data_IF_373680762562
#
_entry.id   IF_373680762562
#
_cell.length_a   1.000
_cell.length_b   1.000
_cell.length_c   1.000
_cell.angle_alpha   90.00
_cell.angle_beta   90.00
_cell.angle_gamma   90.00
#
_symmetry.space_group_name_H-M   'P 1'
#
loop_
_entity.id
_entity.type
_entity.pdbx_description
1 polymer ?
#
# COMPACT_ATOMS: atom_id res chain seq x y z
N UNK A 1 13.77 28.72 12.92
CA UNK A 1 12.59 28.17 12.77
C UNK A 1 13.10 27.21 11.25
N UNK A 2 14.08 26.80 11.18
CA UNK A 2 14.62 26.29 9.44
C UNK A 2 14.46 25.08 9.65
N UNK A 3 14.61 24.52 10.69
CA UNK A 3 14.42 22.92 10.51
C UNK A 3 13.06 22.35 10.26
N UNK A 4 11.90 22.78 9.94
CA UNK A 4 10.83 22.36 9.61
C UNK A 4 10.55 21.95 7.79
N UNK A 5 11.20 22.69 7.05
CA UNK A 5 11.57 22.41 6.22
C UNK A 5 12.19 21.38 5.68
N UNK A 6 13.30 21.44 6.39
CA UNK A 6 14.26 19.97 5.96
C UNK A 6 13.51 18.70 6.39
N UNK A 7 12.95 18.77 7.57
CA UNK A 7 12.47 17.94 7.82
C UNK A 7 11.39 17.12 7.33
N UNK A 8 10.62 17.81 6.58
CA UNK A 8 9.35 17.85 6.10
C UNK A 8 9.94 17.15 4.55
N UNK A 9 10.91 17.80 3.86
CA UNK A 9 12.17 16.84 2.67
C UNK A 9 12.54 15.70 2.82
N UNK A 10 13.03 15.12 3.91
CA UNK A 10 13.30 14.01 4.13
C UNK A 10 12.88 12.98 4.80
N UNK A 11 11.32 13.32 5.04
CA UNK A 11 10.16 12.48 5.63
C UNK A 11 9.31 12.10 4.05
N UNK A 12 9.49 13.07 3.09
CA UNK A 12 8.78 12.28 1.98
C UNK A 12 10.04 11.84 1.05
N UNK A 13 10.94 11.83 1.06
CA UNK A 13 12.18 11.17 0.09
C UNK A 13 12.63 9.89 0.86
N UNK A 14 12.46 9.91 2.62
CA UNK A 14 12.23 8.79 3.03
C UNK A 14 11.21 7.66 2.55
N UNK A 15 9.93 8.38 2.54
CA UNK A 15 8.60 7.61 2.09
C UNK A 15 8.72 6.82 0.62
N UNK A 16 8.85 8.51 -0.29
CA UNK A 16 9.51 7.58 -1.76
C UNK A 16 10.27 6.47 -2.13
N UNK A 17 11.72 6.80 -0.97
CA UNK A 17 12.59 5.53 -1.35
C UNK A 17 12.09 4.04 -0.62
N UNK A 18 11.65 4.12 0.34
CA UNK A 18 10.94 2.96 1.10
C UNK A 18 10.05 2.65 0.10
N UNK A 19 9.19 3.18 -0.36
CA UNK A 19 7.87 2.61 -1.59
C UNK A 19 8.54 1.55 -2.86
N UNK A 20 9.65 2.99 -2.97
CA UNK A 20 10.44 2.44 -4.19
C UNK A 20 11.07 1.04 -3.78
N UNK A 21 11.66 0.68 -2.80
CA UNK A 21 12.55 -0.58 -2.88
C UNK A 21 11.27 -1.75 -2.03
N UNK A 22 10.22 -1.96 -1.27
CA UNK A 22 9.70 -2.78 -1.36
C UNK A 22 9.04 -3.38 -2.11
N UNK A 23 8.58 -3.29 -3.05
CA UNK A 23 8.23 -4.31 -4.30
C UNK A 23 9.05 -5.15 -4.86
N UNK A 24 10.84 -4.40 -4.70
CA UNK A 24 12.01 -5.21 -5.59
C UNK A 24 12.01 -6.81 -5.18
N UNK A 25 11.89 -7.14 -4.01
CA UNK A 25 11.86 -8.35 -3.35
C UNK A 25 11.19 -9.63 -4.29
N UNK A 26 9.92 -8.87 -4.26
CA UNK A 26 8.53 -9.13 -5.03
C UNK A 26 9.05 -9.57 -6.70
N UNK A 27 9.58 -8.97 -6.99
CA UNK A 27 9.75 -9.00 -8.42
C UNK A 27 10.68 -9.56 -8.33
N UNK A 28 12.03 -9.62 -7.98
CA UNK A 28 12.98 -10.50 -7.82
C UNK A 28 12.82 -12.07 -7.57
N UNK A 29 12.01 -12.40 -6.62
CA UNK A 29 11.35 -13.65 -5.91
C UNK A 29 10.75 -14.23 -7.24
N UNK A 30 9.84 -13.60 -7.93
CA UNK A 30 9.18 -14.11 -8.99
C UNK A 30 10.39 -14.24 -10.61
N UNK A 31 11.08 -13.45 -10.55
CA UNK A 31 12.30 -13.51 -11.70
C UNK A 31 12.92 -15.03 -11.42
N UNK A 32 13.18 -14.94 -9.86
CA UNK A 32 14.44 -16.23 -9.95
C UNK A 32 13.07 -17.84 -9.58
N UNK A 33 11.93 -17.80 -9.44
CA UNK A 33 11.07 -19.05 -9.15
C UNK A 33 10.48 -19.20 -10.93
N UNK A 34 10.54 -18.40 -11.57
CA UNK A 34 9.75 -18.36 -13.00
C UNK A 34 8.29 -18.41 -13.16
N UNK A 35 7.65 -18.61 -11.49
CA UNK A 35 6.55 -19.30 -11.37
C UNK A 35 5.75 -18.30 -10.09
N UNK A 36 4.69 -17.94 -10.60
CA UNK A 36 3.46 -17.52 -9.76
C UNK A 36 3.35 -17.66 -8.30
N UNK A 37 3.52 -19.23 -7.75
CA UNK A 37 2.98 -19.75 -6.74
C UNK A 37 3.58 -18.71 -5.79
N UNK A 38 2.10 -18.35 -5.20
CA UNK A 38 2.23 -17.30 -3.73
C UNK A 38 1.86 -16.54 -4.20
N UNK A 39 1.58 -15.47 -5.09
CA UNK A 39 1.42 -14.29 -5.15
C UNK A 39 -0.37 -14.51 -5.65
N UNK A 40 -1.20 -13.96 -5.27
CA UNK A 40 -2.42 -13.83 -5.02
C UNK A 40 -2.94 -12.82 -6.75
N UNK A 41 -3.17 -12.86 -7.63
CA UNK A 41 -3.60 -11.92 -8.72
C UNK A 41 -4.56 -10.78 -7.93
N UNK A 42 -5.81 -11.52 -7.59
CA UNK A 42 -7.11 -10.28 -6.72
C UNK A 42 -6.23 -9.47 -5.89
N UNK A 43 -5.42 -9.72 -4.89
CA UNK A 43 -4.70 -8.93 -4.24
C UNK A 43 -3.73 -7.92 -4.90
N UNK A 44 -2.81 -8.17 -5.84
CA UNK A 44 -2.36 -7.09 -7.04
C UNK A 44 -3.13 -6.03 -7.61
N UNK A 45 -4.40 -6.95 -7.69
CA UNK A 45 -5.37 -5.99 -8.76
C UNK A 45 -6.19 -5.00 -7.66
N UNK A 46 -6.08 -5.77 -6.67
CA UNK A 46 -6.92 -4.42 -5.45
C UNK A 46 -5.95 -3.81 -5.07
N UNK A 47 -4.71 -4.00 -4.44
CA UNK A 47 -3.88 -2.69 -4.41
C UNK A 47 -3.44 -1.61 -5.20
N UNK A 48 -2.98 -2.00 -6.64
CA UNK A 48 -2.97 -1.69 -7.95
C UNK A 48 -4.24 -0.19 -7.89
N UNK A 49 -5.15 -1.48 -7.41
CA UNK A 49 -6.51 -0.36 -7.39
C UNK A 49 -6.70 0.53 -6.29
N UNK A 50 -6.25 0.41 -5.03
CA UNK A 50 -5.95 1.18 -4.43
C UNK A 50 -5.14 2.54 -4.54
N UNK A 51 -3.54 1.89 -5.16
CA UNK A 51 -2.83 3.25 -5.55
C UNK A 51 -3.24 4.00 -6.64
N UNK A 52 -4.38 3.76 -7.58
CA UNK A 52 -5.01 4.60 -9.04
C UNK A 52 -5.98 5.73 -7.87
N UNK A 53 -6.96 5.03 -6.79
CA UNK A 53 -7.34 6.12 -6.14
C UNK A 53 -6.65 6.79 -5.62
N UNK A 54 -5.84 6.56 -4.65
CA UNK A 54 -4.93 7.78 -4.12
C UNK A 54 -3.95 8.89 -4.72
N UNK A 55 -3.71 8.18 -6.29
CA UNK A 55 -3.03 8.92 -7.18
C UNK A 55 -4.09 10.01 -7.70
N UNK A 56 -5.46 9.62 -7.97
CA UNK A 56 -6.32 10.06 -8.38
C UNK A 56 -6.82 11.03 -7.95
N UNK A 57 -6.94 11.14 -6.57
CA UNK A 57 -7.77 11.83 -4.91
C UNK A 57 -6.48 13.06 -5.41
N UNK A 58 -5.39 12.67 -4.68
CA UNK A 58 -4.41 13.67 -4.87
C UNK A 58 -4.05 14.74 -5.94
N UNK A 59 -4.48 14.30 -7.60
CA UNK A 59 -4.31 14.61 -8.54
C UNK A 59 -5.44 15.82 -8.72
N UNK A 60 -6.80 15.15 -8.37
CA UNK A 60 -7.82 15.82 -8.30
C UNK A 60 -8.20 17.29 -7.64
N UNK A 61 -7.01 17.04 -6.16
CA UNK A 61 -7.33 18.13 -5.45
C UNK A 61 -6.06 18.62 -5.54
N UNK A 62 -5.40 18.96 -6.94
CA UNK A 62 -4.19 19.50 -7.34
C UNK A 62 -3.16 19.51 -6.35
N UNK A 63 -3.33 18.67 -5.07
CA UNK A 63 -1.88 18.40 -4.09
C UNK A 63 -0.83 18.82 -4.72
N UNK A 64 0.33 19.10 -4.07
CA UNK A 64 2.09 19.27 -4.27
C UNK A 64 2.19 17.81 -4.53
N UNK A 65 3.05 17.35 -5.52
CA UNK A 65 3.63 16.87 -6.77
C UNK A 65 4.60 15.55 -5.57
N UNK A 66 4.92 16.32 -4.51
CA UNK A 66 5.83 15.22 -3.52
C UNK A 66 4.90 14.77 -2.69
N UNK A 67 3.78 14.84 -2.60
CA UNK A 67 2.95 14.31 -1.71
C UNK A 67 2.31 13.21 -2.38
N UNK A 68 2.51 12.84 -3.81
CA UNK A 68 1.99 11.19 -4.34
C UNK A 68 2.76 11.08 -5.43
N UNK A 69 3.98 11.82 -5.97
CA UNK A 69 5.05 10.98 -6.61
C UNK A 69 5.42 9.41 -6.11
N UNK A 70 5.10 9.07 -5.02
CA UNK A 70 5.34 7.82 -5.13
C UNK A 70 4.23 6.96 -5.96
N UNK A 71 3.33 7.56 -5.38
CA UNK A 71 1.98 6.38 -6.25
C UNK A 71 2.17 6.16 -7.50
N UNK A 72 2.26 6.63 -8.32
CA UNK A 72 3.15 6.59 -9.84
C UNK A 72 4.25 5.58 -10.06
N UNK A 73 5.16 5.73 -8.86
CA UNK A 73 6.38 4.61 -9.17
C UNK A 73 5.58 3.26 -8.89
N UNK A 74 4.91 3.20 -7.88
CA UNK A 74 4.94 2.28 -7.33
C UNK A 74 3.60 1.14 -8.22
N UNK A 75 2.51 1.97 -8.78
CA UNK A 75 1.94 1.62 -9.88
C UNK A 75 2.62 1.14 -11.03
N UNK A 76 3.62 1.51 -11.26
CA UNK A 76 4.81 1.18 -12.36
C UNK A 76 5.48 0.27 -12.16
N UNK A 77 5.73 -0.31 -11.09
CA UNK A 77 6.25 -1.58 -10.39
C UNK A 77 5.29 -2.83 -10.34
N UNK A 78 3.66 -2.33 -9.61
CA UNK A 78 2.97 -3.18 -9.52
C UNK A 78 2.57 -3.99 -10.73
N UNK A 79 2.28 -2.78 -12.18
CA UNK A 79 1.99 -3.24 -13.75
C UNK A 79 3.12 -4.51 -13.88
N UNK A 80 4.26 -3.94 -13.57
CA UNK A 80 5.68 -4.63 -14.30
C UNK A 80 4.96 -6.20 -13.70
N UNK A 81 4.94 -6.18 -12.12
CA UNK A 81 4.88 -7.44 -11.59
C UNK A 81 3.49 -8.35 -12.20
N UNK A 82 2.54 -7.51 -12.19
CA UNK A 82 1.44 -7.93 -12.37
C UNK A 82 1.54 -9.09 -13.97
N UNK A 83 1.92 -8.02 -14.91
CA UNK A 83 2.28 -8.74 -16.19
C UNK A 83 3.32 -9.65 -16.08
N UNK A 84 4.59 -9.38 -15.50
CA UNK A 84 4.96 -11.13 -14.96
C UNK A 84 4.46 -12.21 -14.48
N UNK A 85 3.42 -11.91 -13.37
CA UNK A 85 2.48 -13.27 -13.25
C UNK A 85 1.51 -13.65 -13.89
N UNK A 86 0.71 -12.85 -14.83
CA UNK A 86 -0.08 -13.21 -16.07
C UNK A 86 1.06 -14.32 -17.18
N UNK A 87 1.86 -12.93 -17.08
CA UNK A 87 2.81 -14.20 -17.97
C UNK A 87 3.06 -15.83 -17.80
N UNK A 88 3.53 -15.76 -16.27
CA UNK A 88 3.94 -17.01 -15.94
C UNK A 88 3.02 -17.99 -15.25
N UNK A 89 1.78 -17.31 -15.65
CA UNK A 89 0.74 -18.36 -14.73
C UNK A 89 -0.02 -18.57 -16.47
N UNK A 90 0.78 -18.25 -17.55
CA UNK A 90 -0.43 -18.62 -19.01
C UNK A 90 -1.75 -17.73 -19.41
N UNK A 91 -1.82 -16.65 -18.58
CA UNK A 91 -2.99 -16.11 -18.60
C UNK A 91 -3.01 -14.75 -19.21
N UNK A 92 -2.26 -14.95 -20.01
CA UNK A 92 -1.84 -13.03 -20.87
C UNK A 92 -3.06 -12.66 -21.52
N UNK A 93 -4.00 -13.53 -21.74
CA UNK A 93 -5.25 -13.35 -22.39
C UNK A 93 -6.23 -11.99 -21.25
N UNK A 94 -5.79 -12.28 -20.16
CA UNK A 94 -6.58 -11.48 -19.03
C UNK A 94 -5.62 -10.13 -19.19
N UNK A 95 -4.69 -10.01 -19.49
CA UNK A 95 -3.83 -8.44 -18.82
C UNK A 95 -4.68 -7.65 -20.43
N UNK A 96 -5.40 -7.51 -21.26
CA UNK A 96 -6.04 -6.99 -22.13
C UNK A 96 -7.62 -6.27 -20.93
N UNK A 97 -8.26 -7.31 -20.72
CA UNK A 97 -9.60 -6.57 -19.93
C UNK A 97 -8.85 -6.26 -18.54
N UNK A 98 -8.21 -6.49 -17.81
CA UNK A 98 -7.39 -5.59 -16.78
C UNK A 98 -7.13 -4.66 -17.50
N UNK A 99 -6.52 -3.65 -18.14
CA UNK A 99 -6.11 -2.68 -19.13
C UNK A 99 -7.59 -1.85 -19.33
N UNK A 100 -7.88 -2.19 -19.85
CA UNK A 100 -9.27 -1.77 -19.99
C UNK A 100 -10.04 -1.10 -18.94
N UNK A 101 -10.19 -2.05 -17.81
CA UNK A 101 -10.55 -1.99 -16.02
C UNK A 101 -10.46 -0.62 -15.88
N UNK A 102 -8.75 -1.08 -15.86
CA UNK A 102 -7.88 0.27 -15.18
C UNK A 102 -8.29 1.53 -15.38
N UNK A 103 -8.29 1.63 -17.13
CA UNK A 103 -8.47 3.08 -17.89
C UNK A 103 -9.46 3.46 -17.80
N UNK A 104 -10.35 2.71 -17.76
CA UNK A 104 -11.78 2.99 -17.46
C UNK A 104 -11.65 3.63 -15.83
N UNK A 105 -11.63 3.22 -15.14
CA UNK A 105 -11.29 3.37 -13.78
C UNK A 105 -10.84 5.00 -13.37
N UNK A 106 -9.84 5.05 -14.11
CA UNK A 106 -8.95 6.04 -14.12
C UNK A 106 -9.88 7.57 -14.37
N UNK A 107 -10.28 7.13 -15.90
CA UNK A 107 -11.57 8.20 -16.43
C UNK A 107 -12.65 8.33 -15.49
N UNK A 108 -13.64 7.25 -15.12
CA UNK A 108 -14.54 7.90 -13.72
C UNK A 108 -14.28 8.02 -12.76
N UNK A 109 -12.78 7.94 -12.33
CA UNK A 109 -12.80 8.69 -10.57
C UNK A 109 -12.64 10.12 -11.06
N UNK A 110 -12.12 10.82 -12.13
CA UNK A 110 -12.26 11.86 -13.01
C UNK A 110 -13.46 12.70 -12.50
N UNK A 111 -14.31 12.04 -13.09
CA UNK A 111 -15.71 12.45 -13.68
C UNK A 111 -16.12 13.46 -12.82
N UNK A 112 -16.21 13.17 -11.30
CA UNK A 112 -17.16 13.68 -9.92
C UNK A 112 -16.38 14.36 -9.27
N UNK A 113 -16.43 15.22 -8.13
CA UNK A 113 -16.13 15.03 -6.28
C UNK A 113 -16.66 13.86 -6.08
N UNK A 114 -17.79 14.10 -5.86
CA UNK A 114 -18.51 12.55 -4.68
C UNK A 114 -17.77 11.18 -5.48
N UNK A 115 -17.56 10.67 -6.27
CA UNK A 115 -17.16 9.99 -7.36
C UNK A 115 -15.70 9.69 -6.90
N UNK A 116 -14.88 10.29 -6.61
CA UNK A 116 -13.34 10.28 -5.83
C UNK A 116 -13.34 10.62 -4.09
N UNK A 117 -14.10 11.23 -3.83
CA UNK A 117 -13.96 10.88 -2.68
C UNK A 117 -14.79 9.94 -1.97
N UNK A 118 -15.40 9.45 -2.71
CA UNK A 118 -16.54 7.86 -2.24
C UNK A 118 -15.33 6.94 -2.05
N UNK A 119 -14.65 6.88 -3.64
CA UNK A 119 -13.53 5.66 -4.11
C UNK A 119 -12.21 5.72 -2.71
N UNK A 120 -11.92 7.61 -2.93
CA UNK A 120 -10.83 7.25 -1.35
C UNK A 120 -11.51 6.41 -0.45
N UNK A 121 -12.69 6.73 0.02
CA UNK A 121 -13.43 6.63 1.59
C UNK A 121 -13.47 5.08 1.60
N UNK A 122 -14.00 4.41 0.38
CA UNK A 122 -14.31 3.22 0.41
C UNK A 122 -13.19 2.27 0.12
N UNK A 123 -11.61 2.53 -0.36
CA UNK A 123 -10.40 2.36 -0.71
C UNK A 123 -9.86 1.98 0.62
N UNK A 124 -10.14 3.20 1.99
CA UNK A 124 -9.47 2.97 3.03
C UNK A 124 -10.33 2.20 4.23
N UNK A 125 -11.74 1.94 3.63
CA UNK A 125 -12.36 0.85 4.59
C UNK A 125 -12.21 -0.69 4.25
N UNK A 126 -11.93 -0.68 2.91
CA UNK A 126 -11.39 -2.09 2.40
C UNK A 126 -9.92 -2.50 2.38
N UNK A 127 -9.13 -1.71 2.84
CA UNK A 127 -7.80 -1.88 3.41
C UNK A 127 -7.87 -1.79 4.77
N UNK A 128 -8.80 -1.21 5.81
CA UNK A 128 -8.59 -1.74 6.95
C UNK A 128 -9.78 -2.50 7.36
N UNK A 129 -10.29 -3.49 6.67
CA UNK A 129 -11.13 -4.63 6.26
C UNK A 129 -10.18 -5.95 6.43
N UNK A 130 -9.11 -5.47 5.21
CA UNK A 130 -8.02 -6.64 5.02
C UNK A 130 -7.34 -6.75 6.05
N UNK A 131 -6.71 -5.58 6.67
CA UNK A 131 -5.84 -5.84 7.67
C UNK A 131 -6.29 -6.31 9.07
N UNK A 132 -7.28 -6.26 9.47
CA UNK A 132 -8.60 -6.86 10.36
C UNK A 132 -8.41 -8.32 10.06
N UNK A 133 -8.79 -8.62 8.54
CA UNK A 133 -9.01 -9.89 8.33
C UNK A 133 -7.92 -10.74 8.64
N UNK A 134 -6.30 -9.97 8.17
CA UNK A 134 -4.86 -10.79 8.19
C UNK A 134 -4.95 -10.56 10.05
N UNK A 135 -5.06 -9.86 10.76
CA UNK A 135 -5.10 -10.01 12.34
C UNK A 135 -5.70 -11.21 12.75
N UNK A 136 -6.76 -11.41 12.36
CA UNK A 136 -7.99 -12.47 12.80
C UNK A 136 -7.26 -13.84 12.32
N UNK A 137 -6.65 -14.07 11.18
CA UNK A 137 -6.10 -15.30 10.91
C UNK A 137 -4.57 -15.71 11.27
N UNK A 138 -3.99 -14.11 11.84
CA UNK A 138 -2.89 -14.06 12.49
C UNK A 138 -3.36 -14.77 14.55
N UNK A 139 -4.31 -14.57 14.97
CA UNK A 139 -4.98 -14.73 16.11
C UNK A 139 -4.85 -16.40 15.95
N UNK A 140 -5.55 -16.89 14.72
CA UNK A 140 -6.12 -18.14 14.59
C UNK A 140 -5.20 -19.36 14.53
N UNK A 141 -4.25 -19.28 13.72
CA UNK A 141 -2.90 -19.73 13.43
C UNK A 141 -1.97 -19.60 14.43
N UNK A 142 -1.60 -18.61 15.16
CA UNK A 142 -0.72 -18.25 15.99
C UNK A 142 0.99 -17.97 15.53
N UNK A 143 0.57 -18.26 14.07
CA UNK A 143 2.66 -18.72 13.42
C UNK A 143 2.02 -17.18 12.85
N UNK A 144 3.30 -16.75 13.42
CA UNK A 144 4.10 -15.28 13.32
C UNK A 144 5.20 -15.43 12.49
N UNK A 145 5.61 -16.62 11.58
CA UNK A 145 6.63 -17.09 11.14
C UNK A 145 6.45 -16.33 9.54
N UNK A 146 4.97 -16.54 9.22
CA UNK A 146 4.81 -16.13 7.78
C UNK A 146 4.87 -14.67 7.32
N UNK A 147 5.18 -13.94 8.79
CA UNK A 147 4.51 -12.61 8.65
C UNK A 147 5.39 -11.88 9.23
N UNK A 148 6.33 -10.92 8.44
CA UNK A 148 7.85 -10.33 8.76
C UNK A 148 7.15 -8.77 9.64
N UNK A 149 7.35 -8.98 11.68
CA UNK A 149 7.43 -7.48 11.72
C UNK A 149 7.91 -6.60 11.59
N UNK A 150 9.36 -6.68 10.76
CA UNK A 150 9.75 -5.60 9.70
C UNK A 150 9.13 -4.82 8.50
N UNK A 151 8.39 -5.85 8.57
CA UNK A 151 7.26 -5.15 6.80
C UNK A 151 6.44 -4.35 7.50
N UNK A 152 5.75 -4.88 8.51
CA UNK A 152 4.77 -3.85 9.50
C UNK A 152 5.19 -3.09 9.90
N UNK A 153 6.50 -3.04 10.66
CA UNK A 153 6.97 -1.93 11.04
C UNK A 153 7.43 -0.63 10.04
N UNK A 154 7.97 -1.16 9.51
CA UNK A 154 7.75 -0.38 7.87
C UNK A 154 6.65 0.70 7.42
N UNK A 155 5.80 -0.27 6.91
CA UNK A 155 4.35 0.18 7.01
C UNK A 155 4.14 1.22 8.21
N UNK A 156 4.23 1.40 9.22
CA UNK A 156 3.43 1.99 10.29
C UNK A 156 4.12 3.23 10.13
N UNK A 157 6.02 2.95 10.23
CA UNK A 157 6.77 4.05 9.50
C UNK A 157 6.28 5.08 8.65
N UNK A 158 5.77 4.29 7.19
CA UNK A 158 5.64 4.93 6.10
C UNK A 158 4.06 5.98 6.23
N UNK A 159 3.35 5.44 7.49
CA UNK A 159 2.10 5.54 7.59
C UNK A 159 2.27 7.10 8.67
N UNK A 160 3.15 6.98 9.77
CA UNK A 160 3.40 8.23 9.84
C UNK A 160 4.36 9.13 9.50
N UNK A 161 5.11 9.09 8.40
CA UNK A 161 5.92 10.17 7.88
C UNK A 161 4.61 10.50 6.32
N UNK A 162 3.56 10.03 6.32
CA UNK A 162 2.12 10.33 5.77
C UNK A 162 1.92 11.75 6.47
N UNK A 163 1.18 11.20 7.77
CA UNK A 163 0.33 12.06 8.58
C UNK A 163 1.38 12.93 8.62
N UNK A 164 2.67 13.16 9.20
CA UNK A 164 3.50 14.29 9.49
C UNK A 164 3.27 15.48 7.92
N UNK A 165 4.01 14.81 6.72
CA UNK A 165 3.86 14.99 5.44
C UNK A 165 2.50 15.65 5.14
N UNK A 166 1.32 15.35 5.68
CA UNK A 166 0.23 16.02 4.91
C UNK A 166 -0.85 16.99 5.87
N UNK A 167 -0.15 16.93 7.47
CA UNK A 167 -0.55 18.23 8.47
C UNK A 167 0.36 19.11 7.70
N UNK A 168 1.43 18.76 7.39
CA UNK A 168 2.52 20.32 7.08
C UNK A 168 2.17 21.06 5.57
N UNK A 169 1.51 20.46 4.68
CA UNK A 169 1.38 20.28 3.90
C UNK A 169 -0.33 20.43 2.76
N UNK A 170 -1.21 19.41 3.16
CA UNK A 170 -2.10 20.09 2.52
C UNK A 170 -3.47 19.71 3.58
N UNK A 171 -3.32 19.82 5.01
CA UNK A 171 -4.08 19.72 5.83
C UNK A 171 -5.51 18.64 5.93
N UNK A 172 -5.80 18.21 5.02
CA UNK A 172 -6.59 16.84 4.26
C UNK A 172 -7.47 15.56 5.27
N UNK A 173 -8.17 16.19 6.26
CA UNK A 173 -8.84 15.19 6.81
C UNK A 173 -8.87 14.22 6.37
N UNK A 174 -9.60 13.71 4.91
CA UNK A 174 -10.14 12.36 4.45
C UNK A 174 -8.80 11.69 4.08
N UNK A 175 -7.60 12.17 3.67
CA UNK A 175 -6.49 11.63 3.23
C UNK A 175 -6.07 11.13 5.09
N UNK A 176 -5.90 12.16 6.33
CA UNK A 176 -4.95 12.37 7.54
C UNK A 176 -6.05 10.87 8.25
N UNK A 177 -7.23 10.53 8.33
CA UNK A 177 -8.11 9.66 8.66
C UNK A 177 -7.62 8.21 7.76
N UNK A 178 -7.21 8.74 6.76
CA UNK A 178 -6.63 7.03 6.05
C UNK A 178 -5.33 6.36 6.75
N UNK A 179 -4.60 7.67 6.62
CA UNK A 179 -2.85 6.94 7.43
C UNK A 179 -3.17 7.57 8.83
N UNK A 180 -3.35 7.77 9.47
CA UNK A 180 -4.17 7.35 10.87
C UNK A 180 -4.57 6.07 11.23
N UNK A 181 -5.57 5.30 10.49
CA UNK A 181 -6.46 4.08 10.83
C UNK A 181 -5.60 3.27 10.22
N UNK A 182 -4.97 3.73 8.85
CA UNK A 182 -3.36 2.50 8.75
C UNK A 182 -2.59 2.57 9.69
N UNK A 183 -2.06 3.45 10.07
CA UNK A 183 -1.38 3.51 11.23
C UNK A 183 -1.20 2.64 12.31
N UNK A 184 -2.21 2.89 13.37
CA UNK A 184 -3.13 1.83 14.35
C UNK A 184 -3.20 0.47 13.98
N UNK A 185 -4.04 0.20 12.74
CA UNK A 185 -3.60 -0.99 12.28
C UNK A 185 -2.49 -2.07 11.86
N UNK A 186 -1.36 -1.22 10.93
CA UNK A 186 0.06 -1.72 11.04
C UNK A 186 0.30 -1.84 12.46
N UNK A 187 0.59 -0.88 13.45
CA UNK A 187 1.01 -1.01 14.86
C UNK A 187 0.17 -2.38 15.68
N UNK A 188 -0.50 -2.36 15.70
CA UNK A 188 -1.60 -3.59 16.67
C UNK A 188 -1.35 -4.88 15.74
N UNK A 189 -0.95 -4.89 14.34
CA UNK A 189 -0.48 -5.90 13.69
C UNK A 189 0.94 -6.09 13.94
N UNK A 190 2.39 -5.43 14.21
CA UNK A 190 3.20 -5.80 14.60
C UNK A 190 3.08 -5.62 15.94
N UNK A 191 2.69 -5.08 17.07
CA UNK A 191 2.73 -5.79 18.36
C UNK A 191 2.12 -7.00 18.27
N UNK A 192 1.10 -7.57 17.69
CA UNK A 192 0.36 -8.98 17.71
C UNK A 192 1.52 -9.80 17.72
N UNK A 193 2.45 -9.85 16.36
CA UNK A 193 3.26 -10.78 15.81
C UNK A 193 4.37 -10.40 17.39
N UNK A 194 5.17 -9.33 17.61
CA UNK A 194 5.99 -9.60 18.47
C UNK A 194 5.68 -10.21 19.76
N UNK A 195 4.51 -9.97 20.27
CA UNK A 195 3.88 -10.86 21.46
C UNK A 195 3.85 -12.54 21.06
N UNK A 196 3.17 -12.86 20.10
CA UNK A 196 3.64 -14.25 19.52
C UNK A 196 4.65 -14.58 19.31
N UNK A 197 5.77 -14.05 19.17
CA UNK A 197 7.14 -14.71 18.69
C UNK A 197 7.87 -14.42 20.59
N UNK A 198 7.10 -13.46 21.25
CA UNK A 198 7.67 -14.18 23.22
C UNK A 198 7.10 -15.01 23.51
N UNK A 199 5.65 -15.27 23.10
CA UNK A 199 5.54 -16.46 23.86
C UNK A 199 5.97 -17.59 23.07
N UNK A 200 6.15 -17.75 21.85
CA UNK A 200 7.02 -18.88 21.66
C UNK A 200 8.19 -19.24 21.49
N UNK A 201 9.46 -18.59 21.90
CA UNK A 201 10.80 -18.16 22.34
C UNK A 201 10.60 -18.82 23.79
N UNK A 202 9.62 -18.52 25.00
CA UNK A 202 9.28 -19.19 26.57
C UNK A 202 8.52 -20.37 26.08
N UNK A 203 8.50 -21.19 25.20
CA UNK A 203 7.98 -22.63 25.64
C UNK A 203 9.10 -23.57 24.43
N UNK A 204 10.20 -22.99 24.66
CA UNK A 204 11.10 -23.62 24.14
C UNK A 204 12.38 -23.32 25.34
#
# INVERSE_FOLDING_TARGET
>A
MEGAPLLLELANWSAILGCAVLKLPQGLVLLATKSARGLSLESLVLELSGFLVCLRYQSYYSYPLSTYVEYPIIIAQDVILLLFVLHYSGKMKHALPYTVVFVVKWYVLGLQKWIVDLAMNLSTLVSAASKFAQLRCLWQTKDSGQVSALTWSLAAYTCAARIFTTLMTTKDLSVLVRFVVMMALNVWVTATILHYRKTAKKTD
#
